data_IF_508148429357
#
_entry.id   IF_508148429357
#
_cell.length_a   1.000
_cell.length_b   1.000
_cell.length_c   1.000
_cell.angle_alpha   90.00
_cell.angle_beta   90.00
_cell.angle_gamma   90.00
#
_symmetry.space_group_name_H-M   'P 1'
#
loop_
_entity.id
_entity.type
_entity.pdbx_description
1 polymer ?
#
# COMPACT_ATOMS: atom_id res chain seq x y z
N UNK A 1 -6.82 10.65 -14.61
CA UNK A 1 -7.87 10.03 -14.75
C UNK A 1 -8.42 8.97 -13.70
N UNK A 2 -7.22 7.80 -13.76
CA UNK A 2 -7.49 7.08 -12.08
C UNK A 2 -7.78 8.03 -11.05
N UNK A 3 -6.47 8.62 -11.12
CA UNK A 3 -6.27 9.62 -9.43
C UNK A 3 -7.62 10.63 -9.55
N UNK A 4 -8.40 10.47 -10.89
CA UNK A 4 -9.44 11.58 -10.36
C UNK A 4 -10.89 10.57 -10.14
N UNK A 5 -10.75 9.20 -10.34
CA UNK A 5 -11.81 8.98 -10.28
C UNK A 5 -11.92 8.35 -8.89
N UNK A 6 -10.31 8.01 -7.99
CA UNK A 6 -10.07 7.84 -6.66
C UNK A 6 -10.62 9.09 -5.93
N UNK A 7 -10.24 10.52 -6.49
CA UNK A 7 -10.80 11.09 -5.37
C UNK A 7 -12.29 11.42 -5.35
N UNK A 8 -12.81 11.40 -6.90
CA UNK A 8 -14.65 11.49 -6.92
C UNK A 8 -15.10 9.93 -6.18
N UNK A 9 -14.62 8.64 -6.37
CA UNK A 9 -15.18 7.97 -5.28
C UNK A 9 -15.16 7.60 -3.86
N UNK A 10 -13.55 8.41 -3.49
CA UNK A 10 -13.33 9.12 -2.26
C UNK A 10 -14.26 10.03 -1.30
N UNK A 11 -14.87 10.71 -2.34
CA UNK A 11 -15.83 12.52 -2.10
C UNK A 11 -16.90 11.62 -1.26
N UNK A 12 -16.93 10.21 -2.35
CA UNK A 12 -18.52 9.77 -2.17
C UNK A 12 -18.50 9.05 -0.56
N UNK A 13 -17.45 8.45 -0.44
CA UNK A 13 -17.48 7.74 1.09
C UNK A 13 -17.58 6.18 0.60
N UNK A 14 -17.55 5.56 -0.68
CA UNK A 14 -17.28 4.21 -1.48
C UNK A 14 -15.51 3.91 -1.16
N UNK A 15 -15.19 3.03 -0.29
CA UNK A 15 -14.25 1.99 0.05
C UNK A 15 -14.04 1.21 -1.35
N UNK A 16 -14.76 -0.05 -1.07
CA UNK A 16 -14.10 -1.08 -2.41
C UNK A 16 -13.84 0.11 -3.69
N UNK A 17 -15.24 0.53 -3.81
CA UNK A 17 -14.25 0.94 -5.51
C UNK A 17 -13.18 1.78 -5.16
N UNK A 18 -13.30 2.68 -3.99
CA UNK A 18 -11.72 3.69 -4.15
C UNK A 18 -10.09 2.48 -3.83
N UNK A 19 -9.94 1.45 -3.16
CA UNK A 19 -9.29 0.62 -2.91
C UNK A 19 -9.36 -0.24 -4.71
N UNK A 20 -10.18 -0.55 -5.34
CA UNK A 20 -10.15 -0.86 -6.73
C UNK A 20 -9.54 0.16 -7.86
N UNK A 21 -9.59 1.15 -7.64
CA UNK A 21 -9.38 2.42 -8.45
C UNK A 21 -8.09 2.53 -8.31
N UNK A 22 -7.35 2.35 -7.08
CA UNK A 22 -5.84 2.40 -6.46
C UNK A 22 -4.84 0.99 -7.74
N UNK A 23 -5.70 -0.10 -6.73
CA UNK A 23 -5.07 -1.16 -7.76
C UNK A 23 -5.08 -1.24 -8.99
N UNK A 24 -5.80 -0.43 -9.94
CA UNK A 24 -5.86 -0.33 -11.53
C UNK A 24 -4.54 0.47 -11.61
N UNK A 25 -4.46 1.37 -10.81
CA UNK A 25 -3.30 2.67 -10.92
C UNK A 25 -2.41 1.47 -11.27
N UNK A 26 -2.34 0.51 -10.22
CA UNK A 26 -0.89 0.02 -10.29
C UNK A 26 -0.77 -1.19 -11.36
N UNK A 27 -1.68 -1.89 -11.81
CA UNK A 27 -1.91 -2.81 -12.92
C UNK A 27 -1.38 -2.08 -13.86
N UNK A 28 -2.25 -0.58 -14.28
CA UNK A 28 -1.66 0.29 -15.45
C UNK A 28 -0.51 0.53 -15.54
N UNK A 29 0.73 0.53 -14.11
CA UNK A 29 1.64 1.20 -14.09
C UNK A 29 2.93 0.08 -14.49
N UNK A 30 2.42 -1.48 -13.98
CA UNK A 30 3.07 -2.49 -14.19
C UNK A 30 2.69 -3.39 -15.38
N UNK A 31 1.51 -3.08 -16.31
CA UNK A 31 1.15 -3.83 -17.36
C UNK A 31 0.94 -5.53 -17.55
N UNK A 32 0.21 -5.42 -15.84
CA UNK A 32 -0.20 -6.90 -15.45
C UNK A 32 -1.41 -6.30 -14.92
N UNK A 33 -2.29 -7.80 -14.26
CA UNK A 33 -3.33 -7.81 -14.06
C UNK A 33 -3.25 -8.34 -12.17
N UNK A 34 -3.96 -8.21 -11.17
CA UNK A 34 -3.81 -8.31 -9.57
C UNK A 34 -4.02 -9.89 -9.55
N UNK A 35 -4.31 -10.48 -10.68
CA UNK A 35 -4.71 -12.04 -10.54
C UNK A 35 -3.43 -12.70 -10.42
N UNK A 36 -2.22 -11.81 -11.47
CA UNK A 36 -0.82 -12.43 -11.87
C UNK A 36 -0.19 -12.19 -10.50
N UNK A 37 1.28 -13.36 -10.82
CA UNK A 37 2.08 -13.04 -9.93
C UNK A 37 2.93 -12.11 -9.96
N UNK A 38 2.71 -11.75 -8.69
CA UNK A 38 3.61 -10.08 -8.23
C UNK A 38 5.34 -9.99 -8.86
N UNK A 39 5.97 -11.27 -9.51
CA UNK A 39 7.43 -11.58 -9.57
C UNK A 39 7.22 -10.95 -10.92
N UNK A 40 5.80 -11.16 -12.00
CA UNK A 40 6.13 -10.45 -13.72
C UNK A 40 6.43 -9.05 -13.68
N UNK A 41 6.49 -8.30 -12.30
CA UNK A 41 6.95 -6.71 -12.49
C UNK A 41 8.65 -7.06 -12.44
N UNK A 42 9.02 -7.67 -12.00
CA UNK A 42 10.47 -8.00 -12.32
C UNK A 42 11.04 -7.99 -13.66
N UNK A 43 11.96 -7.68 -14.38
CA UNK A 43 12.70 -7.42 -15.59
C UNK A 43 13.56 -9.13 -15.35
N UNK A 44 13.00 -9.61 -16.56
CA UNK A 44 13.54 -11.20 -17.41
C UNK A 44 12.59 -12.23 -17.10
N UNK A 45 11.45 -11.80 -16.02
CA UNK A 45 10.33 -13.22 -15.32
C UNK A 45 9.67 -13.59 -16.66
N UNK A 46 10.20 -14.88 -17.19
CA UNK A 46 8.96 -15.32 -17.99
C UNK A 46 7.76 -15.99 -17.43
N UNK A 47 6.76 -16.54 -17.77
CA UNK A 47 5.87 -17.45 -16.83
C UNK A 47 6.29 -18.75 -16.64
N UNK A 48 7.64 -19.13 -17.30
CA UNK A 48 8.42 -20.81 -16.69
C UNK A 48 8.73 -19.71 -15.37
N UNK A 49 9.49 -18.85 -15.41
CA UNK A 49 10.60 -18.94 -14.16
C UNK A 49 9.91 -18.31 -13.02
N UNK A 50 8.45 -18.14 -13.62
CA UNK A 50 7.34 -17.51 -12.13
C UNK A 50 7.18 -18.76 -11.47
N UNK A 51 6.47 -19.98 -12.29
CA UNK A 51 5.95 -21.24 -12.16
C UNK A 51 7.25 -21.84 -11.37
N UNK A 52 8.69 -22.22 -12.04
CA UNK A 52 9.49 -22.20 -11.03
C UNK A 52 9.74 -21.85 -9.70
N UNK A 53 9.91 -20.70 -9.66
CA UNK A 53 9.30 -19.67 -8.00
C UNK A 53 8.40 -20.43 -6.99
N UNK A 54 7.03 -20.24 -7.82
CA UNK A 54 6.23 -20.78 -7.13
C UNK A 54 6.21 -22.38 -6.32
N UNK A 55 6.89 -22.70 -7.60
CA UNK A 55 6.71 -24.38 -7.01
C UNK A 55 7.85 -24.53 -5.66
N UNK A 56 8.80 -23.44 -5.61
CA UNK A 56 10.04 -23.41 -4.70
C UNK A 56 9.06 -22.51 -3.20
N UNK A 57 7.66 -21.86 -3.35
CA UNK A 57 7.03 -21.43 -2.42
C UNK A 57 7.45 -19.77 -2.29
N UNK A 58 8.13 -19.52 -3.23
CA UNK A 58 8.46 -17.75 -4.02
C UNK A 58 7.63 -17.00 -4.80
N UNK A 59 6.41 -16.18 -4.15
CA UNK A 59 5.57 -15.62 -4.70
C UNK A 59 5.46 -14.36 -5.12
N UNK A 60 5.98 -13.87 -3.77
CA UNK A 60 6.52 -12.26 -3.72
C UNK A 60 8.10 -11.63 -4.17
N UNK A 61 8.04 -10.82 -4.24
CA UNK A 61 9.32 -9.66 -3.97
C UNK A 61 9.84 -9.83 -2.98
N UNK A 62 9.89 -9.68 -1.46
CA UNK A 62 10.30 -9.49 -0.92
C UNK A 62 10.97 -11.33 -0.56
N UNK A 63 10.04 -12.36 -0.93
CA UNK A 63 11.05 -13.53 -0.84
C UNK A 63 11.72 -13.82 -1.80
N UNK A 64 11.80 -12.98 -2.89
CA UNK A 64 13.04 -12.86 -3.77
C UNK A 64 14.29 -12.32 -3.19
N UNK A 65 13.79 -10.89 -2.27
CA UNK A 65 15.17 -10.08 -1.45
C UNK A 65 15.83 -10.98 -0.19
N UNK A 66 14.70 -11.74 0.51
CA UNK A 66 15.27 -13.08 1.40
C UNK A 66 16.06 -13.89 1.28
N UNK A 67 16.07 -14.46 0.15
CA UNK A 67 16.59 -15.73 -0.66
C UNK A 67 18.16 -15.29 -0.74
N UNK A 68 18.98 -16.52 -0.19
CA UNK A 68 20.38 -16.30 0.11
C UNK A 68 20.98 -16.59 -1.52
N UNK A 69 22.11 -15.65 -2.01
CA UNK A 69 22.66 -15.49 -2.97
C UNK A 69 22.72 -16.85 -4.45
N UNK A 70 23.50 -17.91 -3.55
CA UNK A 70 23.38 -19.05 -4.03
C UNK A 70 22.39 -19.71 -4.69
N UNK A 71 21.15 -19.57 -3.81
CA UNK A 71 19.99 -20.37 -3.99
C UNK A 71 19.64 -19.50 -4.94
N UNK A 72 19.26 -18.01 -5.38
CA UNK A 72 18.70 -17.04 -5.91
C UNK A 72 19.29 -17.00 -7.28
N UNK A 73 20.91 -17.55 -7.26
CA UNK A 73 21.14 -17.22 -8.66
C UNK A 73 20.66 -18.76 -9.34
N UNK A 74 20.68 -19.68 -8.84
CA UNK A 74 20.31 -21.13 -9.14
C UNK A 74 19.21 -21.41 -9.40
N UNK A 75 17.83 -20.72 -8.89
CA UNK A 75 16.60 -20.79 -8.91
C UNK A 75 16.24 -19.77 -9.84
N UNK A 76 17.07 -18.78 -10.63
CA UNK A 76 16.24 -17.59 -11.46
C UNK A 76 17.25 -17.81 -12.89
N UNK A 77 18.50 -18.62 -12.62
CA UNK A 77 19.28 -18.75 -13.74
C UNK A 77 19.29 -18.42 -14.98
N UNK A 78 19.39 -16.80 -14.14
CA UNK A 78 19.74 -15.18 -14.99
C UNK A 78 21.49 -15.28 -15.46
N UNK A 79 21.62 -14.62 -16.58
CA UNK A 79 22.95 -14.08 -16.69
C UNK A 79 23.10 -12.87 -15.87
N UNK A 80 24.17 -12.75 -16.02
CA UNK A 80 25.15 -11.27 -14.87
C UNK A 80 24.58 -9.77 -15.29
N UNK A 81 24.07 -9.92 -16.17
CA UNK A 81 23.18 -8.65 -16.87
C UNK A 81 21.88 -8.35 -16.46
N UNK A 82 21.03 -9.88 -16.59
CA UNK A 82 19.91 -9.79 -16.25
C UNK A 82 19.74 -9.46 -14.49
N UNK A 83 20.63 -10.16 -14.14
CA UNK A 83 20.52 -10.39 -12.46
C UNK A 83 21.04 -8.87 -11.46
N UNK A 84 22.22 -8.40 -12.51
CA UNK A 84 21.87 -6.57 -12.15
C UNK A 84 20.18 -6.02 -12.25
N UNK A 85 19.72 -5.76 -13.44
CA UNK A 85 18.57 -5.57 -13.61
C UNK A 85 17.70 -5.91 -12.84
N UNK A 86 17.43 -7.41 -12.15
CA UNK A 86 16.56 -7.93 -10.86
C UNK A 86 17.04 -7.15 -9.98
N UNK A 87 18.41 -6.94 -9.52
CA UNK A 87 19.00 -6.20 -8.24
C UNK A 87 18.57 -5.12 -8.23
N UNK A 88 18.47 -4.24 -9.52
CA UNK A 88 18.58 -2.90 -9.09
C UNK A 88 16.54 -2.68 -9.00
N UNK A 89 15.82 -3.46 -9.58
CA UNK A 89 14.54 -3.51 -9.30
C UNK A 89 14.09 -3.99 -7.77
N UNK A 90 14.42 -4.82 -7.48
CA UNK A 90 15.00 -5.04 -6.30
C UNK A 90 14.91 -3.92 -4.80
N UNK A 91 16.20 -3.35 -5.18
CA UNK A 91 16.54 -1.93 -4.31
C UNK A 91 16.06 -0.51 -4.54
N UNK A 92 14.74 -0.79 -5.53
CA UNK A 92 14.43 -0.10 -5.76
C UNK A 92 12.26 0.01 -5.53
N UNK A 93 12.09 -1.64 -5.08
CA UNK A 93 11.01 -1.75 -4.72
C UNK A 93 10.53 -1.25 -3.10
N UNK A 94 9.29 -0.51 -2.98
CA UNK A 94 9.22 -0.15 -2.04
C UNK A 94 9.16 -0.88 -0.26
N UNK A 95 10.48 -0.62 0.37
CA UNK A 95 10.13 -1.35 1.65
C UNK A 95 9.43 -0.52 2.70
N UNK A 96 8.62 -0.35 3.19
CA UNK A 96 8.15 1.05 3.60
C UNK A 96 7.63 0.68 5.38
N UNK A 97 8.16 0.90 6.22
CA UNK A 97 7.43 0.41 7.94
C UNK A 97 6.73 1.58 8.38
N UNK A 98 5.03 1.88 8.57
CA UNK A 98 3.72 2.24 8.84
C UNK A 98 3.79 1.46 9.99
N UNK A 99 3.90 2.36 10.81
CA UNK A 99 3.56 3.11 12.66
C UNK A 99 2.67 4.03 12.69
N UNK A 100 1.46 3.32 13.50
CA UNK A 100 -0.05 4.56 13.36
C UNK A 100 0.00 4.16 14.72
N UNK A 101 -0.90 5.17 15.30
CA UNK A 101 -1.69 5.66 16.51
C UNK A 101 -2.93 6.20 16.62
N UNK A 102 -3.91 6.01 17.58
CA UNK A 102 -5.29 7.10 17.81
C UNK A 102 -4.92 8.21 18.73
N UNK A 103 -4.89 9.16 18.62
CA UNK A 103 -5.01 10.47 19.49
C UNK A 103 -5.95 10.50 20.55
N UNK A 104 -5.80 10.15 22.31
CA UNK A 104 -7.13 10.10 22.76
C UNK A 104 -7.96 9.01 22.59
N UNK A 105 -7.28 7.88 22.03
CA UNK A 105 -8.12 6.62 21.96
C UNK A 105 -9.26 6.29 23.05
N UNK A 106 -8.75 6.29 24.37
CA UNK A 106 -9.41 6.20 25.27
C UNK A 106 -10.70 7.40 25.68
N UNK A 107 -10.61 7.96 25.46
CA UNK A 107 -12.06 9.41 25.42
C UNK A 107 -12.44 10.09 24.12
N UNK A 108 -12.96 9.66 22.86
CA UNK A 108 -13.37 9.84 21.73
C UNK A 108 -14.63 9.75 21.63
N UNK A 109 -15.34 11.15 21.94
CA UNK A 109 -16.71 11.27 22.28
C UNK A 109 -17.30 11.75 20.53
N UNK A 110 -18.54 11.19 20.87
CA UNK A 110 -19.33 11.27 19.04
C UNK A 110 -19.71 12.43 18.52
N UNK A 111 -19.41 12.88 18.05
CA UNK A 111 -19.43 13.59 17.23
C UNK A 111 -18.38 14.49 17.22
N UNK A 112 -16.65 14.40 17.98
CA UNK A 112 -15.59 15.39 17.78
C UNK A 112 -14.69 14.26 16.98
N UNK A 113 -13.91 15.41 16.95
CA UNK A 113 -12.63 14.88 15.54
C UNK A 113 -12.13 13.59 16.20
N UNK A 114 -11.70 12.50 15.16
CA UNK A 114 -11.15 11.36 15.88
C UNK A 114 -9.76 11.83 14.93
N UNK A 115 -7.92 11.53 15.44
CA UNK A 115 -7.31 11.56 14.81
C UNK A 115 -6.26 10.36 14.59
N UNK A 116 -5.83 10.04 13.40
CA UNK A 116 -4.78 8.76 13.30
C UNK A 116 -3.39 9.20 12.72
N UNK A 117 -2.69 9.39 13.75
CA UNK A 117 -1.21 10.15 13.39
C UNK A 117 -0.60 8.73 13.04
N UNK A 118 0.06 8.99 11.46
CA UNK A 118 0.99 7.76 10.23
C UNK A 118 2.19 8.46 10.45
N UNK A 119 3.28 7.49 10.75
CA UNK A 119 4.58 7.30 11.04
C UNK A 119 5.02 7.08 10.05
N UNK A 120 5.81 7.14 9.01
CA UNK A 120 5.57 6.35 7.55
C UNK A 120 7.50 6.56 7.50
N UNK A 121 8.18 5.27 7.48
CA UNK A 121 9.72 5.05 7.28
C UNK A 121 10.33 4.37 6.07
N UNK A 122 10.78 4.63 5.18
CA UNK A 122 11.62 3.74 4.58
C UNK A 122 12.54 3.04 4.81
N UNK A 123 13.21 1.87 4.74
CA UNK A 123 14.28 1.07 4.98
C UNK A 123 15.25 1.16 3.63
N UNK A 124 14.57 1.13 2.76
CA UNK A 124 15.84 1.24 1.47
C UNK A 124 16.49 2.65 1.28
N UNK A 125 17.70 2.49 0.60
CA UNK A 125 18.49 3.65 0.38
C UNK A 125 18.11 4.40 -0.94
N UNK A 126 17.84 3.65 -1.80
CA UNK A 126 17.37 4.50 -3.12
C UNK A 126 16.17 4.63 -3.36
N UNK A 127 16.05 6.00 -3.62
CA UNK A 127 14.93 6.75 -4.01
C UNK A 127 14.88 7.52 -5.25
N UNK A 128 13.77 7.15 -5.94
CA UNK A 128 13.91 7.72 -7.42
C UNK A 128 12.53 7.32 -8.27
N UNK A 129 12.66 7.65 -9.62
CA UNK A 129 11.23 7.27 -10.18
C UNK A 129 10.72 5.71 -10.48
N UNK A 130 9.55 5.79 -10.42
CA UNK A 130 9.00 3.95 -10.29
C UNK A 130 9.79 3.02 -11.47
N UNK A 131 10.32 2.13 -11.25
CA UNK A 131 10.77 1.37 -12.79
C UNK A 131 9.42 0.24 -13.12
N UNK A 132 9.12 0.88 -14.28
CA UNK A 132 7.97 0.59 -15.33
C UNK A 132 8.18 0.30 -16.40
N UNK A 133 8.73 -0.44 -17.32
CA UNK A 133 9.67 -0.52 -18.14
C UNK A 133 8.25 -0.30 -19.47
N UNK A 134 7.11 -0.74 -19.29
CA UNK A 134 6.06 -0.69 -20.05
C UNK A 134 5.33 0.41 -20.05
N UNK A 135 5.48 1.27 -19.24
CA UNK A 135 4.98 2.38 -19.19
C UNK A 135 5.68 3.94 -19.50
N UNK A 136 4.97 4.26 -20.72
CA UNK A 136 5.45 5.16 -21.22
C UNK A 136 5.59 6.59 -21.10
N UNK A 137 5.56 7.24 -19.53
CA UNK A 137 6.16 8.23 -18.72
C UNK A 137 6.85 7.78 -17.69
N UNK A 138 7.91 8.81 -17.15
CA UNK A 138 8.58 8.37 -15.98
C UNK A 138 7.88 9.16 -15.04
N UNK A 139 7.58 8.08 -13.82
CA UNK A 139 6.46 8.24 -12.56
C UNK A 139 7.28 8.45 -11.76
N UNK A 140 6.70 9.43 -10.80
CA UNK A 140 7.40 9.21 -9.21
C UNK A 140 6.34 8.66 -8.59
N UNK A 141 6.61 7.99 -7.60
CA UNK A 141 5.97 6.90 -6.21
C UNK A 141 4.95 7.77 -5.59
N UNK A 142 3.69 7.56 -5.48
CA UNK A 142 2.90 8.31 -4.86
C UNK A 142 1.86 7.09 -4.04
N UNK A 143 1.42 7.47 -2.84
CA UNK A 143 0.83 6.39 -1.87
C UNK A 143 -0.66 7.57 -1.80
N UNK A 144 -1.20 6.60 -1.42
CA UNK A 144 -2.51 6.90 -0.02
C UNK A 144 -2.46 6.47 1.16
N UNK A 145 -2.87 6.99 1.96
CA UNK A 145 -3.38 6.59 3.58
C UNK A 145 -5.00 6.97 3.41
N UNK A 146 -5.69 5.92 3.85
CA UNK A 146 -7.28 5.47 4.14
C UNK A 146 -7.57 5.30 5.46
N UNK A 147 -8.63 5.46 5.87
CA UNK A 147 -9.39 5.06 7.14
C UNK A 147 -10.41 4.82 6.47
N UNK A 148 -11.03 3.69 6.98
CA UNK A 148 -12.87 3.01 6.22
C UNK A 148 -13.07 1.66 7.50
N UNK A 149 -14.41 1.21 6.96
CA UNK A 149 -15.11 0.21 7.37
C UNK A 149 -15.32 -0.55 6.02
N UNK A 150 -14.73 -1.63 6.61
CA UNK A 150 -14.51 -2.81 4.96
C UNK A 150 -15.87 -3.47 5.23
N UNK A 151 -16.75 -3.35 6.02
CA UNK A 151 -17.62 -4.49 6.42
C UNK A 151 -19.40 -3.31 6.01
N UNK A 152 -19.06 -1.96 6.11
CA UNK A 152 -20.19 -1.22 5.72
C UNK A 152 -19.99 -0.29 4.12
N UNK A 153 -18.51 -0.69 3.38
CA UNK A 153 -18.22 -0.40 2.24
C UNK A 153 -17.68 1.39 2.16
N UNK A 154 -17.59 2.08 3.96
CA UNK A 154 -17.23 3.31 3.76
C UNK A 154 -16.09 3.72 4.07
N UNK A 155 -15.47 4.68 3.31
CA UNK A 155 -14.76 5.49 3.49
C UNK A 155 -14.69 6.45 4.02
N UNK A 156 -14.01 6.32 5.44
CA UNK A 156 -13.95 7.59 6.25
C UNK A 156 -12.85 8.70 6.44
N UNK A 157 -11.78 8.78 5.66
CA UNK A 157 -10.83 9.64 5.75
C UNK A 157 -9.76 8.81 4.68
N UNK A 158 -9.05 10.29 3.71
CA UNK A 158 -8.17 9.47 3.03
C UNK A 158 -7.07 10.68 2.66
N UNK A 159 -5.97 10.37 2.28
CA UNK A 159 -4.85 11.71 1.76
C UNK A 159 -3.85 10.80 1.43
N UNK A 160 -3.63 11.67 0.17
CA UNK A 160 -2.08 11.37 -0.66
C UNK A 160 -1.08 11.78 0.06
N UNK A 161 0.05 11.16 -0.54
CA UNK A 161 1.19 11.64 0.18
C UNK A 161 2.50 11.40 -0.75
N UNK A 162 3.46 11.95 -0.61
CA UNK A 162 4.66 11.29 -1.17
C UNK A 162 5.44 11.31 -0.34
N UNK A 163 6.35 9.88 -0.17
CA UNK A 163 7.08 9.92 0.65
C UNK A 163 9.02 9.48 0.23
N UNK A 164 9.64 10.27 0.66
CA UNK A 164 11.20 9.94 0.47
C UNK A 164 11.44 8.93 1.46
N UNK A 165 12.13 9.66 2.58
CA UNK A 165 12.70 8.98 3.64
C UNK A 165 12.15 8.35 4.98
N UNK A 166 11.30 9.83 5.09
CA UNK A 166 10.92 9.44 6.19
C UNK A 166 9.42 10.94 6.31
N UNK A 167 8.03 10.25 6.95
CA UNK A 167 6.97 10.72 6.79
C UNK A 167 6.13 10.89 8.15
N UNK A 168 6.05 12.30 8.80
CA UNK A 168 4.56 11.70 9.11
C UNK A 168 3.26 12.70 9.22
N UNK A 169 2.33 12.16 9.05
CA UNK A 169 1.30 12.92 8.69
C UNK A 169 -0.13 12.17 9.04
N UNK A 170 -1.17 13.00 9.28
CA UNK A 170 -2.43 13.01 9.99
C UNK A 170 -3.58 12.19 9.46
N UNK A 171 -4.48 11.45 9.23
CA UNK A 171 -6.34 10.88 8.97
C UNK A 171 -7.01 11.80 9.93
N UNK A 172 -7.62 12.93 9.56
CA UNK A 172 -8.81 13.20 10.26
C UNK A 172 -10.31 12.59 9.91
N UNK A 173 -10.60 12.76 10.76
CA UNK A 173 -12.59 11.97 10.46
C UNK A 173 -13.50 12.73 11.62
N UNK A 174 -14.74 12.76 11.42
CA UNK A 174 -16.01 12.89 12.96
C UNK A 174 -16.25 10.99 13.28
N UNK A 175 -16.29 11.11 14.94
CA UNK A 175 -16.50 10.12 15.72
C UNK A 175 -17.80 9.76 15.16
N UNK A 176 -18.64 9.06 14.36
CA UNK A 176 -20.20 8.47 14.56
C UNK A 176 -20.65 8.35 15.47
N UNK A 177 -22.04 7.83 15.69
CA UNK A 177 -22.85 7.11 16.84
C UNK A 177 -22.09 6.42 17.83
N UNK A 178 -22.19 6.32 18.93
CA UNK A 178 -20.88 6.29 20.33
C UNK A 178 -21.60 4.10 20.26
N UNK A 179 -20.19 3.58 20.45
CA UNK A 179 -20.10 2.50 20.66
C UNK A 179 -18.72 1.87 19.78
N UNK A 180 -18.79 0.59 19.86
CA UNK A 180 -17.18 -0.35 19.53
C UNK A 180 -17.53 0.00 18.00
N UNK A 181 -16.46 0.33 17.19
CA UNK A 181 -16.44 0.37 15.48
C UNK A 181 -15.39 0.14 15.52
N UNK A 182 -15.22 -1.13 14.09
CA UNK A 182 -13.60 -1.55 13.33
C UNK A 182 -13.33 -0.90 12.44
N UNK A 183 -12.79 -0.13 12.27
CA UNK A 183 -12.01 0.68 11.45
C UNK A 183 -10.62 -0.19 10.70
N UNK A 184 -9.92 -0.09 9.79
CA UNK A 184 -8.77 -0.66 9.09
C UNK A 184 -7.93 0.83 8.26
N UNK A 185 -7.11 1.30 8.88
CA UNK A 185 -6.18 2.02 8.13
C UNK A 185 -5.03 1.08 6.71
N UNK A 186 -5.10 1.73 5.98
CA UNK A 186 -4.74 1.31 4.45
C UNK A 186 -4.07 2.36 4.16
N UNK A 187 -2.74 1.72 3.51
CA UNK A 187 -1.45 2.52 2.99
C UNK A 187 -1.14 1.70 1.22
N UNK A 188 -1.52 2.38 0.39
CA UNK A 188 -1.91 1.90 -0.71
C UNK A 188 -0.37 3.00 -1.95
N UNK A 189 -0.41 1.93 -3.09
CA UNK A 189 0.81 2.57 -3.70
C UNK A 189 -0.28 2.56 -4.86
N UNK A 190 0.25 3.75 -5.80
CA UNK A 190 -0.32 3.88 -7.24
C UNK A 190 0.88 3.43 -8.82
N UNK A 191 1.95 2.63 -8.11
CA UNK A 191 2.45 2.33 -9.14
C UNK A 191 2.94 0.81 -8.97
N UNK A 192 2.91 0.08 -7.44
CA UNK A 192 3.82 -1.07 -7.49
C UNK A 192 2.73 -2.26 -7.03
N UNK A 193 2.58 -3.72 -7.36
CA UNK A 193 1.88 -4.34 -6.95
C UNK A 193 2.32 -5.51 -5.62
N UNK A 194 1.88 -5.57 -4.52
CA UNK A 194 2.16 -6.27 -3.31
C UNK A 194 3.35 -4.94 -2.06
N UNK A 195 2.90 -4.20 -2.21
CA UNK A 195 3.28 -3.13 -1.15
C UNK A 195 2.39 -2.94 -0.65
N UNK A 196 1.50 -2.84 -0.65
CA UNK A 196 -0.07 -2.62 0.12
C UNK A 196 -0.35 -2.96 1.44
N UNK A 197 -0.87 -1.73 2.29
CA UNK A 197 -1.10 -2.55 3.48
C UNK A 197 -1.78 -2.47 4.15
N UNK A 198 -2.72 -2.88 5.33
CA UNK A 198 -3.71 -3.23 6.05
C UNK A 198 -3.48 -3.53 7.44
N UNK A 199 -3.96 -2.82 8.49
CA UNK A 199 -4.09 -2.67 9.93
C UNK A 199 -5.41 -2.68 10.45
N UNK A 200 -5.97 -3.11 10.76
CA UNK A 200 -7.34 -3.46 11.94
C UNK A 200 -7.17 -2.89 12.72
N UNK A 201 -7.98 -2.00 13.39
CA UNK A 201 -7.83 -1.45 14.95
C UNK A 201 -9.63 -1.06 14.82
N UNK A 202 -9.71 -1.21 15.93
CA UNK A 202 -11.15 -0.24 17.28
C UNK A 202 -10.88 0.85 17.67
N UNK A 203 -12.17 1.49 17.79
CA UNK A 203 -12.34 2.64 18.79
C UNK A 203 -13.53 2.47 19.29
N UNK A 204 -13.77 2.84 20.72
CA UNK A 204 -14.74 2.62 21.30
C UNK A 204 -15.46 4.05 21.73
N UNK A 205 -16.33 4.59 21.33
CA UNK A 205 -16.83 6.26 21.22
C UNK A 205 -17.97 6.20 22.03
N UNK A 206 -17.61 6.99 23.08
CA UNK A 206 -18.32 7.71 24.09
C UNK A 206 -19.88 8.60 23.55
N UNK A 207 -20.90 8.51 23.88
CA UNK A 207 -22.01 9.49 23.69
C UNK A 207 -21.59 11.05 24.24
N UNK A 208 -21.74 11.97 24.09
CA UNK A 208 -21.81 13.18 24.74
C UNK A 208 -21.90 13.41 25.99
N UNK A 209 -21.22 14.03 27.43
CA UNK A 209 -22.14 14.22 28.19
C UNK A 209 -23.06 15.16 28.24
N UNK A 210 -24.33 14.54 29.10
CA UNK A 210 -26.10 15.25 28.80
C UNK A 210 -25.87 16.29 29.99
N UNK A 211 -25.41 17.30 29.45
CA UNK A 211 -25.67 18.75 30.90
C UNK A 211 -26.76 18.08 31.44
N UNK A 212 -26.52 17.97 32.74
CA UNK A 212 -27.30 17.45 34.20
C UNK A 212 -27.93 19.61 34.35
#
# INVERSE_FOLDING_TARGET
LIQAAVDVISTNGWLLPALAAMEFSQMITQAMWNKESYLKQLPHFSNELIKRCAEKGIETIFDIMDMEDEDRNQLLNLNQTEMSDVAKFCNRYPNIELNFQVENSDSIISGQPVKVLCNLEREDEAVGPVLAPYFPKKKEESWWLLVGQPKQNLLTSIKRISLQQKTSTKLDFIAPEPGSKQYTLFFMTDSYLGCDQEYNFSIDIKAEPTAA
#
